data_IF_845074342740
#
_entry.id   IF_845074342740
#
_cell.length_a   1.000
_cell.length_b   1.000
_cell.length_c   1.000
_cell.angle_alpha   90.00
_cell.angle_beta   90.00
_cell.angle_gamma   90.00
#
_symmetry.space_group_name_H-M   'P 1'
#
loop_
_entity.id
_entity.type
_entity.pdbx_description
1 polymer ?
#
# COMPACT_ATOMS: atom_id res chain seq x y z
N UNK A 1 24.77 -14.07 -17.05
CA UNK A 1 23.24 -14.00 -17.77
C UNK A 1 22.81 -13.95 -15.96
N UNK A 2 21.47 -13.04 -15.69
CA UNK A 2 21.14 -13.07 -14.80
C UNK A 2 19.98 -13.82 -14.25
N UNK A 3 20.12 -14.13 -12.82
CA UNK A 3 18.90 -15.08 -12.19
C UNK A 3 17.32 -14.47 -12.69
N UNK A 4 16.13 -15.39 -12.32
CA UNK A 4 15.05 -14.88 -11.83
C UNK A 4 15.38 -14.12 -9.99
N UNK A 5 16.10 -14.55 -9.54
CA UNK A 5 16.14 -13.77 -8.41
C UNK A 5 16.89 -12.40 -8.27
N UNK A 6 17.95 -12.28 -9.24
CA UNK A 6 18.26 -11.27 -9.61
C UNK A 6 16.96 -9.83 -10.61
N UNK A 7 16.37 -10.73 -11.17
CA UNK A 7 15.49 -9.75 -12.21
C UNK A 7 14.13 -9.45 -11.16
N UNK A 8 13.77 -10.36 -10.05
CA UNK A 8 12.85 -9.81 -8.43
C UNK A 8 13.54 -9.06 -8.09
N UNK A 9 14.53 -8.62 -7.89
CA UNK A 9 15.42 -7.85 -6.81
C UNK A 9 15.61 -6.41 -7.88
N UNK A 10 15.13 -6.18 -9.08
CA UNK A 10 15.00 -4.78 -9.47
C UNK A 10 13.63 -4.59 -9.89
N UNK A 11 12.80 -5.03 -8.82
CA UNK A 11 11.27 -4.91 -8.48
C UNK A 11 10.95 -4.35 -6.92
N UNK A 12 10.42 -2.97 -6.34
CA UNK A 12 9.59 -2.26 -7.20
C UNK A 12 10.87 -1.18 -8.24
N UNK A 13 10.37 -0.65 -9.03
CA UNK A 13 11.26 0.44 -9.93
C UNK A 13 10.57 2.11 -8.88
N UNK A 14 11.85 2.35 -9.49
CA UNK A 14 12.40 4.02 -8.54
C UNK A 14 10.92 4.65 -9.12
N UNK A 15 10.23 4.84 -7.70
CA UNK A 15 8.85 5.86 -8.34
C UNK A 15 8.85 7.07 -7.41
N UNK A 16 7.63 7.27 -6.90
CA UNK A 16 7.43 8.37 -6.10
C UNK A 16 5.97 8.05 -5.23
N UNK A 17 6.01 8.18 -3.95
CA UNK A 17 4.96 8.10 -3.10
C UNK A 17 3.82 9.35 -3.42
N UNK A 18 2.71 8.94 -4.19
CA UNK A 18 1.36 10.14 -4.42
C UNK A 18 0.87 9.93 -3.11
N UNK A 19 0.67 9.14 -2.39
CA UNK A 19 -0.66 8.69 -1.65
C UNK A 19 -0.84 7.77 -0.64
N UNK A 20 -0.67 7.80 0.79
CA UNK A 20 -0.63 7.30 2.11
C UNK A 20 -2.32 7.36 2.75
N UNK A 21 -2.57 5.84 2.74
CA UNK A 21 -3.57 5.62 3.39
C UNK A 21 -3.76 5.22 4.89
N UNK A 22 -4.37 5.32 5.61
CA UNK A 22 -4.22 4.57 7.43
C UNK A 22 -5.69 3.95 7.42
N UNK A 23 -5.98 2.88 8.04
CA UNK A 23 -7.27 2.67 8.72
C UNK A 23 -7.09 2.27 10.14
N UNK A 24 -8.08 3.95 10.59
CA UNK A 24 -7.74 3.75 12.25
C UNK A 24 -8.19 2.93 13.26
N UNK A 25 -8.72 1.86 12.39
CA UNK A 25 -10.02 0.96 12.65
C UNK A 25 -10.46 0.20 11.72
N UNK A 26 -10.90 -1.23 12.39
CA UNK A 26 -11.33 -3.01 11.27
C UNK A 26 -12.56 -1.82 10.42
N UNK A 27 -12.28 -2.07 9.05
CA UNK A 27 -13.35 -1.56 8.00
C UNK A 27 -14.23 -0.30 8.17
N UNK A 28 -12.83 0.39 8.99
CA UNK A 28 -12.86 2.37 9.02
C UNK A 28 -12.02 2.55 7.31
N UNK A 29 -13.24 4.07 6.76
CA UNK A 29 -12.55 4.58 6.18
C UNK A 29 -10.76 4.99 5.63
N UNK A 30 -10.12 5.07 4.91
CA UNK A 30 -8.92 4.84 4.93
C UNK A 30 -8.77 6.87 5.21
N UNK A 31 -7.92 6.74 6.09
CA UNK A 31 -7.56 8.12 6.93
C UNK A 31 -6.73 8.65 5.85
N UNK A 32 -6.52 9.49 4.68
CA UNK A 32 -5.58 10.31 3.84
C UNK A 32 -4.45 11.27 5.36
N UNK A 33 -3.10 10.94 4.53
CA UNK A 33 -1.82 12.38 5.43
C UNK A 33 -1.02 12.35 4.98
N UNK A 34 -0.09 13.13 5.18
CA UNK A 34 0.92 13.53 4.64
C UNK A 34 2.02 12.67 4.55
N UNK A 35 2.50 12.14 6.11
CA UNK A 35 3.63 11.82 6.31
C UNK A 35 3.32 10.54 7.74
N UNK A 36 3.72 9.22 7.57
CA UNK A 36 3.50 8.22 8.33
C UNK A 36 4.68 7.69 8.77
N UNK A 37 4.49 7.66 10.14
CA UNK A 37 5.84 6.51 10.84
C UNK A 37 6.17 4.87 10.82
N UNK A 38 6.82 4.26 10.54
CA UNK A 38 6.96 2.94 10.51
C UNK A 38 7.86 2.51 11.45
N UNK A 39 7.08 1.45 12.35
CA UNK A 39 7.86 0.76 13.31
C UNK A 39 8.27 -0.41 12.73
N UNK A 40 9.57 -1.11 12.51
CA UNK A 40 9.68 -2.36 12.40
C UNK A 40 8.94 -3.67 13.67
N UNK A 41 8.39 -4.57 12.69
CA UNK A 41 7.56 -5.39 13.41
C UNK A 41 6.76 -5.17 13.83
N UNK A 42 6.00 -3.88 13.99
CA UNK A 42 4.47 -3.86 14.35
C UNK A 42 3.78 -3.01 13.13
N UNK A 43 4.31 -2.26 12.04
CA UNK A 43 4.08 -1.52 11.07
C UNK A 43 3.77 -0.04 11.10
N UNK A 44 2.98 0.50 10.70
CA UNK A 44 2.55 2.07 10.47
C UNK A 44 1.58 2.50 12.22
N UNK A 45 2.39 3.92 12.62
CA UNK A 45 1.70 4.08 13.47
C UNK A 45 0.48 4.17 13.52
N UNK A 46 -0.45 4.16 14.01
CA UNK A 46 -1.94 4.82 13.84
C UNK A 46 -2.99 3.98 12.92
N UNK A 47 -2.45 3.02 12.43
CA UNK A 47 -3.02 1.66 11.77
C UNK A 47 -3.36 0.70 12.64
N UNK A 48 -4.72 0.05 12.25
CA UNK A 48 -5.41 -0.61 12.98
C UNK A 48 -4.61 -1.73 13.01
N UNK A 49 -3.86 -2.52 11.91
CA UNK A 49 -3.45 -3.61 11.81
C UNK A 49 -1.95 -3.66 12.47
N UNK A 50 -1.29 -2.34 12.72
CA UNK A 50 -0.34 -2.61 13.75
C UNK A 50 0.03 -2.59 15.10
N UNK A 51 -0.66 -3.82 15.83
CA UNK A 51 -0.87 -3.86 17.27
C UNK A 51 -0.10 -4.77 17.72
N UNK A 52 0.29 -5.82 17.08
CA UNK A 52 0.87 -7.39 17.73
C UNK A 52 1.85 -7.90 17.71
N UNK A 53 2.82 -7.35 16.19
CA UNK A 53 4.14 -7.44 16.06
C UNK A 53 4.63 -8.96 15.51
N UNK A 54 3.01 -9.67 15.17
CA UNK A 54 3.00 -11.14 14.70
C UNK A 54 3.08 -10.95 13.44
N UNK A 55 2.73 -9.99 12.58
CA UNK A 55 1.73 -9.60 11.40
C UNK A 55 3.38 -9.76 10.13
N UNK A 56 3.48 -10.55 9.28
CA UNK A 56 4.16 -10.33 8.47
C UNK A 56 3.75 -9.47 7.23
N UNK A 57 2.72 -9.05 7.38
CA UNK A 57 1.97 -8.21 6.37
C UNK A 57 1.92 -6.21 6.79
N UNK A 58 3.37 -5.97 7.07
CA UNK A 58 3.37 -4.41 7.99
C UNK A 58 2.80 -3.31 7.34
N UNK A 59 3.15 -3.32 6.06
CA UNK A 59 2.67 -2.38 5.02
C UNK A 59 1.71 -3.16 3.66
N UNK A 60 1.12 -2.19 3.43
CA UNK A 60 0.38 -2.87 1.65
C UNK A 60 0.72 -1.54 1.16
N UNK A 61 1.50 -1.75 -0.26
CA UNK A 61 2.14 -1.25 -1.54
C UNK A 61 1.23 -1.63 -2.51
N UNK A 62 0.41 -0.45 -3.37
CA UNK A 62 -0.04 -0.60 -4.87
C UNK A 62 0.58 0.46 -5.68
N UNK A 63 0.91 0.26 -6.62
CA UNK A 63 1.39 0.94 -8.01
C UNK A 63 0.35 1.62 -8.03
N UNK A 64 0.23 2.84 -8.63
CA UNK A 64 -0.70 4.24 -8.85
C UNK A 64 -1.29 2.97 -10.22
N UNK A 65 -0.20 3.20 -11.15
CA UNK A 65 -0.56 2.32 -12.51
C UNK A 65 -2.06 1.40 -12.69
N UNK A 66 -2.12 0.59 -11.39
CA UNK A 66 -3.29 -0.25 -11.23
C UNK A 66 -4.33 0.15 -11.47
N UNK A 67 -4.16 1.58 -10.57
CA UNK A 67 -5.82 2.20 -10.63
C UNK A 67 -6.78 2.37 -11.38
N UNK A 68 -6.17 3.16 -12.47
CA UNK A 68 -6.65 3.26 -14.43
C UNK A 68 -7.42 1.26 -14.55
N UNK A 69 -6.39 0.75 -14.42
CA UNK A 69 -6.97 -0.44 -14.73
C UNK A 69 -8.04 -1.04 -14.32
N UNK A 70 -7.83 -0.96 -12.95
CA UNK A 70 -9.44 -1.77 -11.73
C UNK A 70 -10.38 -0.82 -12.35
N UNK A 71 -10.23 0.63 -12.18
CA UNK A 71 -10.98 1.35 -12.83
C UNK A 71 -12.16 0.88 -14.18
N UNK A 72 -11.30 0.74 -15.11
CA UNK A 72 -11.94 -0.24 -16.69
C UNK A 72 -12.73 -1.25 -15.97
N UNK A 73 -11.87 -2.26 -15.33
CA UNK A 73 -12.49 -3.75 -15.10
C UNK A 73 -13.93 -3.61 -13.98
N UNK A 74 -13.91 -2.52 -13.55
CA UNK A 74 -15.16 -2.23 -12.80
C UNK A 74 -16.33 -1.67 -13.23
N UNK A 75 -15.96 -0.96 -14.88
CA UNK A 75 -16.74 0.23 -15.75
C UNK A 75 -16.75 1.29 -14.58
N UNK A 76 -15.75 1.57 -13.91
CA UNK A 76 -16.09 2.81 -13.30
C UNK A 76 -15.07 4.28 -14.04
N UNK A 77 -15.26 5.19 -13.59
CA UNK A 77 -14.41 6.28 -14.42
C UNK A 77 -13.22 6.47 -13.98
N UNK A 78 -12.95 6.58 -12.17
CA UNK A 78 -12.20 6.64 -11.80
C UNK A 78 -11.85 5.70 -10.57
N UNK A 79 -11.08 4.90 -9.95
CA UNK A 79 -11.03 4.64 -8.72
C UNK A 79 -9.84 5.78 -8.25
N UNK A 80 -9.84 5.55 -6.61
CA UNK A 80 -8.77 6.40 -5.59
C UNK A 80 -8.42 5.32 -4.43
N UNK A 81 -7.44 4.86 -4.21
CA UNK A 81 -6.82 4.31 -3.52
C UNK A 81 -7.43 4.13 -2.11
N UNK A 82 -8.09 5.04 -1.59
CA UNK A 82 -9.05 5.14 -0.24
C UNK A 82 -9.89 3.61 -0.45
N UNK A 83 -10.38 3.67 -1.61
CA UNK A 83 -11.47 3.06 -1.96
C UNK A 83 -10.56 1.28 -2.64
N UNK A 84 -9.51 0.91 -2.26
CA UNK A 84 -9.16 -0.33 -3.00
C UNK A 84 -9.65 -1.55 -1.51
#
# INVERSE_FOLDING_TARGET
METIGDLKNQLPQTGRLEWIGLAPKRRADLAEVQEATLHTGTGIEGEHHATSGESKRQVTLIQHEHLPVIAGVLHKEKITPDRL
#
